data_IF_657636750431
#
_entry.id   IF_657636750431
#
_cell.length_a   1.000
_cell.length_b   1.000
_cell.length_c   1.000
_cell.angle_alpha   90.00
_cell.angle_beta   90.00
_cell.angle_gamma   90.00
#
_symmetry.space_group_name_H-M   'P 1'
#
loop_
_entity.id
_entity.type
_entity.pdbx_description
1 polymer ?
#
# COMPACT_ATOMS: atom_id res chain seq x y z
N UNK A 1 -1.34 -48.79 -8.94
CA UNK A 1 -2.59 -47.80 -9.82
C UNK A 1 -2.63 -46.93 -8.49
N UNK A 2 -2.40 -45.90 -8.69
CA UNK A 2 -2.17 -44.57 -7.17
C UNK A 2 -2.92 -43.33 -7.45
N UNK A 3 -4.01 -43.88 -7.00
CA UNK A 3 -5.52 -42.53 -6.95
C UNK A 3 -5.21 -41.16 -6.02
N UNK A 4 -4.33 -40.70 -5.93
CA UNK A 4 -3.69 -40.04 -5.12
C UNK A 4 -3.28 -38.87 -5.74
N UNK A 5 -3.19 -37.95 -7.23
CA UNK A 5 -3.06 -37.01 -7.40
C UNK A 5 -3.70 -35.65 -8.02
N UNK A 6 -4.36 -35.74 -7.28
CA UNK A 6 -5.72 -34.69 -7.21
C UNK A 6 -6.20 -33.66 -5.91
N UNK A 7 -4.99 -33.05 -5.37
CA UNK A 7 -5.58 -31.62 -4.70
C UNK A 7 -4.65 -30.44 -4.04
N UNK A 8 -4.00 -30.03 -5.33
CA UNK A 8 -3.24 -29.01 -5.28
C UNK A 8 -4.01 -27.84 -5.95
N UNK A 9 -4.85 -26.93 -5.89
CA UNK A 9 -5.39 -25.83 -6.97
C UNK A 9 -4.74 -25.08 -7.19
N UNK A 10 -3.56 -25.35 -8.17
CA UNK A 10 -2.63 -24.69 -8.77
C UNK A 10 -3.51 -23.86 -10.13
N UNK A 11 -3.19 -23.03 -10.86
CA UNK A 11 -4.25 -22.58 -11.76
C UNK A 11 -3.28 -22.81 -12.99
N UNK A 12 -4.03 -23.28 -14.29
CA UNK A 12 -3.27 -23.98 -15.37
C UNK A 12 -2.49 -23.09 -15.83
N UNK A 13 -2.47 -22.00 -15.32
CA UNK A 13 -1.59 -21.17 -16.28
C UNK A 13 0.38 -21.41 -15.29
N UNK A 14 0.26 -21.11 -14.07
CA UNK A 14 0.91 -21.44 -13.12
C UNK A 14 2.00 -23.06 -13.34
N UNK A 15 0.86 -23.59 -13.65
CA UNK A 15 1.83 -24.73 -13.96
C UNK A 15 2.48 -25.10 -15.20
N UNK A 16 1.81 -24.31 -16.74
CA UNK A 16 2.36 -24.20 -17.69
C UNK A 16 3.89 -23.50 -17.79
N UNK A 17 3.76 -22.10 -16.91
CA UNK A 17 4.77 -21.57 -16.38
C UNK A 17 6.36 -22.37 -15.70
N UNK A 18 5.86 -23.20 -14.87
CA UNK A 18 6.74 -24.35 -14.01
C UNK A 18 7.15 -25.01 -14.79
N UNK A 19 6.81 -25.50 -15.52
CA UNK A 19 7.01 -26.82 -16.94
C UNK A 19 7.81 -26.19 -17.46
N UNK A 20 7.51 -24.80 -18.33
CA UNK A 20 8.44 -24.44 -19.22
C UNK A 20 9.97 -23.99 -18.61
N UNK A 21 9.71 -23.61 -17.02
CA UNK A 21 11.10 -22.79 -16.21
C UNK A 21 12.11 -24.19 -16.33
N UNK A 22 11.23 -25.59 -15.70
CA UNK A 22 11.88 -26.61 -15.72
C UNK A 22 12.40 -27.51 -16.67
N UNK A 23 11.88 -27.17 -17.69
CA UNK A 23 12.50 -28.01 -19.32
C UNK A 23 13.79 -27.13 -19.90
N UNK A 24 13.65 -25.87 -19.46
CA UNK A 24 14.46 -24.94 -20.22
C UNK A 24 15.64 -24.79 -18.92
N UNK A 25 15.69 -25.21 -17.74
CA UNK A 25 16.80 -25.76 -16.92
C UNK A 25 17.32 -27.08 -16.98
N UNK A 26 16.54 -28.05 -17.30
CA UNK A 26 17.44 -28.98 -18.38
C UNK A 26 17.42 -29.22 -18.89
N UNK A 27 17.25 -28.32 -20.27
CA UNK A 27 18.24 -28.25 -22.01
C UNK A 27 19.27 -27.25 -21.57
N UNK A 28 19.17 -25.88 -20.56
CA UNK A 28 20.18 -25.66 -20.27
C UNK A 28 21.70 -26.73 -19.75
N UNK A 29 21.54 -27.89 -18.85
CA UNK A 29 22.17 -28.55 -18.96
C UNK A 29 22.50 -29.73 -18.96
N UNK A 30 21.57 -29.63 -20.32
CA UNK A 30 21.96 -31.05 -21.23
C UNK A 30 22.71 -30.40 -22.24
N UNK A 31 22.68 -28.69 -23.13
CA UNK A 31 23.58 -28.30 -24.39
C UNK A 31 24.58 -27.40 -23.78
N UNK A 32 25.08 -27.03 -22.59
CA UNK A 32 25.58 -26.20 -22.28
C UNK A 32 25.07 -24.21 -21.88
N UNK A 33 26.04 -23.79 -21.64
CA UNK A 33 25.76 -22.37 -21.90
C UNK A 33 25.24 -21.86 -22.92
N UNK A 34 24.06 -21.95 -23.65
CA UNK A 34 23.84 -21.31 -25.01
C UNK A 34 23.66 -19.78 -24.52
N UNK A 35 24.53 -18.55 -24.90
CA UNK A 35 24.46 -17.39 -24.95
C UNK A 35 23.20 -16.81 -25.24
N UNK A 36 22.46 -17.79 -26.50
CA UNK A 36 20.94 -17.15 -26.64
C UNK A 36 20.09 -16.94 -25.78
N UNK A 37 19.87 -18.15 -24.77
CA UNK A 37 19.29 -18.61 -23.82
C UNK A 37 19.19 -17.88 -22.41
N UNK A 38 20.27 -17.60 -22.34
CA UNK A 38 20.86 -16.04 -21.48
C UNK A 38 20.70 -15.33 -21.52
N UNK A 39 20.81 -14.38 -22.70
CA UNK A 39 19.78 -13.14 -23.12
C UNK A 39 18.84 -13.48 -23.08
N UNK A 40 18.06 -14.31 -23.59
CA UNK A 40 16.55 -14.39 -23.26
C UNK A 40 16.25 -13.88 -22.33
N UNK A 41 17.11 -15.23 -21.09
CA UNK A 41 16.24 -14.95 -19.70
C UNK A 41 16.60 -13.21 -19.47
N UNK A 42 17.42 -12.85 -19.74
CA UNK A 42 17.97 -11.52 -18.73
C UNK A 42 16.92 -10.23 -19.81
N UNK A 43 16.64 -10.71 -20.90
CA UNK A 43 15.11 -9.49 -21.41
C UNK A 43 14.07 -9.74 -20.85
N UNK A 44 13.73 -11.59 -20.66
CA UNK A 44 12.61 -11.71 -20.09
C UNK A 44 12.63 -10.59 -18.58
N UNK A 45 13.71 -10.88 -17.81
CA UNK A 45 14.00 -10.34 -16.10
C UNK A 45 13.98 -8.61 -16.08
N UNK A 46 14.57 -8.05 -16.98
CA UNK A 46 14.22 -6.98 -17.69
C UNK A 46 12.96 -6.25 -17.67
N UNK A 47 12.26 -7.17 -18.64
CA UNK A 47 10.37 -6.55 -18.67
C UNK A 47 10.31 -6.88 -17.38
N UNK A 48 10.44 -7.32 -16.71
CA UNK A 48 9.53 -7.68 -15.39
C UNK A 48 9.40 -7.11 -14.69
N UNK A 49 11.05 -6.58 -14.72
CA UNK A 49 11.40 -5.35 -13.48
C UNK A 49 10.66 -3.90 -13.80
N UNK A 50 10.65 -3.86 -15.58
CA UNK A 50 9.94 -2.36 -15.73
C UNK A 50 8.33 -2.44 -15.41
N UNK A 51 7.77 -3.73 -15.82
CA UNK A 51 6.63 -4.01 -15.31
C UNK A 51 5.95 -4.05 -13.83
N UNK A 52 7.20 -4.38 -13.03
CA UNK A 52 7.21 -4.38 -11.79
C UNK A 52 7.52 -2.54 -11.13
N UNK A 53 8.26 -2.07 -12.09
CA UNK A 53 7.89 -0.77 -11.34
C UNK A 53 7.13 0.46 -12.40
N UNK A 54 6.48 -0.16 -13.12
CA UNK A 54 5.56 0.46 -13.77
C UNK A 54 4.49 0.15 -13.27
N UNK A 55 3.54 -0.76 -12.69
CA UNK A 55 2.56 -0.84 -11.74
C UNK A 55 2.85 -0.54 -10.41
N UNK A 56 3.97 -0.42 -9.87
CA UNK A 56 4.27 0.15 -8.42
C UNK A 56 3.99 1.94 -8.71
N UNK A 57 4.83 2.60 -9.46
CA UNK A 57 4.70 4.06 -9.84
C UNK A 57 2.64 4.59 -10.15
N UNK A 58 1.86 3.29 -10.78
CA UNK A 58 1.18 3.23 -11.59
C UNK A 58 -0.09 3.40 -10.13
N UNK A 59 0.07 2.49 -9.16
CA UNK A 59 -0.45 2.56 -7.98
C UNK A 59 -0.53 3.32 -7.23
N UNK A 60 0.85 3.80 -6.91
CA UNK A 60 0.92 4.81 -5.91
C UNK A 60 0.12 6.83 -6.71
N UNK A 61 0.32 6.50 -8.28
CA UNK A 61 -0.41 7.60 -8.51
C UNK A 61 -2.07 7.64 -8.49
N UNK A 62 -2.42 6.29 -8.94
CA UNK A 62 -4.08 5.98 -8.40
C UNK A 62 -4.15 6.20 -6.96
N UNK A 63 -3.71 5.29 -6.31
CA UNK A 63 -3.65 5.98 -4.70
C UNK A 63 -3.48 7.43 -4.13
N UNK A 64 -3.11 8.04 -4.56
CA UNK A 64 -2.66 9.99 -4.45
C UNK A 64 -4.31 10.39 -5.10
N UNK A 65 -4.21 9.76 -6.48
CA UNK A 65 -5.79 10.86 -6.93
C UNK A 65 -6.92 9.99 -5.72
N UNK A 66 -6.89 8.73 -5.54
CA UNK A 66 -7.97 8.33 -4.92
C UNK A 66 -7.94 8.86 -3.66
N UNK A 67 -7.01 9.21 -1.99
CA UNK A 67 -7.32 10.12 -1.63
C UNK A 67 -7.47 11.41 -1.63
N UNK A 68 -6.82 12.10 -2.73
CA UNK A 68 -7.62 13.40 -2.99
C UNK A 68 -9.02 13.91 -3.32
N UNK A 69 -9.28 13.25 -4.43
CA UNK A 69 -10.40 12.61 -4.76
C UNK A 69 -12.03 12.70 -3.39
N UNK A 70 -11.34 11.51 -2.32
CA UNK A 70 -12.14 11.53 -1.21
C UNK A 70 -12.06 12.83 -0.13
N UNK A 71 -10.82 13.71 -0.01
CA UNK A 71 -11.08 15.32 0.57
C UNK A 71 -11.52 16.31 -0.05
N UNK A 72 -11.34 16.02 -1.53
CA UNK A 72 -12.52 17.11 -2.08
C UNK A 72 -13.82 16.61 -2.67
N UNK A 73 -14.32 15.55 -2.16
CA UNK A 73 -15.81 14.88 -2.05
C UNK A 73 -16.58 15.43 -0.64
N UNK A 74 -15.30 15.86 0.57
CA UNK A 74 -16.19 16.63 1.76
C UNK A 74 -16.57 15.89 2.49
N UNK A 75 -17.21 15.03 2.21
CA UNK A 75 -18.37 13.72 3.15
C UNK A 75 -16.82 13.53 4.61
N UNK A 76 -16.09 13.46 4.47
CA UNK A 76 -14.98 13.17 5.49
C UNK A 76 -14.02 12.55 4.57
N UNK A 77 -12.81 12.09 5.31
CA UNK A 77 -11.39 12.10 4.34
C UNK A 77 -11.22 10.31 5.11
N UNK A 78 -10.62 9.86 4.23
CA UNK A 78 -9.60 8.33 4.86
C UNK A 78 -9.09 8.68 5.93
N UNK A 79 -9.17 7.71 6.89
CA UNK A 79 -8.83 7.52 8.16
C UNK A 79 -7.32 7.81 8.09
N UNK A 80 -6.08 7.48 7.14
CA UNK A 80 -4.87 7.42 7.31
C UNK A 80 -4.14 8.68 7.57
N UNK A 81 -5.22 9.54 6.92
CA UNK A 81 -4.69 10.85 6.30
C UNK A 81 -5.74 12.15 6.89
N UNK A 82 -6.67 11.58 7.84
CA UNK A 82 -7.53 12.12 8.94
C UNK A 82 -6.66 13.43 9.61
N UNK A 83 -5.94 12.92 10.57
CA UNK A 83 -5.08 13.20 10.95
C UNK A 83 -4.22 14.83 10.65
N UNK A 84 -3.82 14.26 9.18
CA UNK A 84 -3.31 15.41 8.34
C UNK A 84 -4.06 16.26 7.98
N UNK A 85 -5.16 16.13 7.69
CA UNK A 85 -6.22 16.88 6.61
C UNK A 85 -6.89 17.74 7.68
N UNK A 86 -7.42 17.16 9.30
CA UNK A 86 -7.44 18.15 10.24
C UNK A 86 -6.53 19.05 10.29
N UNK A 87 -5.60 18.84 10.74
CA UNK A 87 -4.57 20.52 10.99
C UNK A 87 -4.15 20.97 9.95
N UNK A 88 -3.85 20.41 8.93
CA UNK A 88 -3.87 21.22 7.39
C UNK A 88 -5.08 22.54 7.35
N UNK A 89 -6.35 21.90 7.54
CA UNK A 89 -7.83 22.70 7.80
C UNK A 89 -7.70 23.51 9.00
N UNK A 90 -7.32 23.17 9.67
CA UNK A 90 -7.16 24.08 11.15
C UNK A 90 -6.06 24.76 10.74
N UNK A 91 -5.45 24.75 10.84
CA UNK A 91 -4.27 25.76 10.31
C UNK A 91 -3.43 26.83 9.40
N UNK A 92 -4.53 26.21 8.67
CA UNK A 92 -4.70 26.82 7.40
C UNK A 92 -3.15 26.25 6.49
N UNK A 93 -2.67 25.12 6.47
CA UNK A 93 -1.53 24.79 6.11
C UNK A 93 -1.37 23.98 4.61
N UNK A 94 -0.56 23.64 3.75
CA UNK A 94 -0.28 22.81 2.81
C UNK A 94 -0.97 20.78 3.24
N UNK A 95 -1.76 20.64 2.59
CA UNK A 95 -2.14 19.29 2.82
C UNK A 95 -1.09 18.21 2.84
N UNK A 96 -0.47 18.27 1.89
CA UNK A 96 0.73 17.55 1.52
C UNK A 96 1.20 17.21 2.02
N UNK A 97 2.35 18.75 2.40
CA UNK A 97 3.25 18.90 3.40
C UNK A 97 2.77 18.22 5.05
N UNK A 98 1.61 18.25 5.17
CA UNK A 98 0.97 17.98 6.66
C UNK A 98 0.76 16.58 6.40
N UNK A 99 0.55 15.93 5.31
CA UNK A 99 0.94 14.51 5.30
C UNK A 99 2.50 13.89 5.26
N UNK A 100 2.94 14.80 4.94
CA UNK A 100 4.46 13.97 4.13
C UNK A 100 4.86 14.51 6.31
N UNK A 101 4.85 15.26 6.82
CA UNK A 101 5.27 15.13 8.60
C UNK A 101 4.45 14.29 9.31
N UNK A 102 2.77 13.91 9.00
CA UNK A 102 2.78 12.06 9.04
C UNK A 102 3.30 11.25 9.14
N UNK A 103 3.29 11.27 7.90
CA UNK A 103 4.08 10.17 7.04
C UNK A 103 6.02 9.78 7.79
N UNK A 104 6.39 10.77 8.04
CA UNK A 104 7.71 10.93 8.32
C UNK A 104 7.62 9.97 9.78
N UNK A 105 6.60 10.94 10.89
CA UNK A 105 5.96 10.17 12.18
C UNK A 105 5.98 8.70 12.27
N UNK A 106 5.12 8.23 11.22
CA UNK A 106 4.59 6.99 10.83
C UNK A 106 6.08 5.78 10.58
N UNK A 107 7.53 6.64 9.55
CA UNK A 107 8.39 5.39 9.56
C UNK A 107 9.38 5.83 10.94
N UNK A 108 9.27 7.11 11.55
CA UNK A 108 9.98 6.94 12.77
C UNK A 108 9.63 5.91 13.65
N UNK A 109 8.08 6.02 14.14
CA UNK A 109 7.28 4.78 14.53
C UNK A 109 7.79 3.08 14.09
N UNK A 110 7.72 2.76 12.75
CA UNK A 110 8.13 1.76 12.04
C UNK A 110 9.49 1.10 12.65
N UNK A 111 10.53 2.29 11.96
CA UNK A 111 11.78 1.71 12.49
C UNK A 111 11.98 1.49 13.90
N UNK A 112 11.55 2.42 14.69
CA UNK A 112 11.11 1.86 16.33
C UNK A 112 10.45 0.36 16.26
N UNK A 113 9.27 0.28 16.42
CA UNK A 113 8.77 -1.74 16.14
C UNK A 113 9.78 -2.24 15.38
N UNK A 114 10.53 -1.87 14.70
CA UNK A 114 11.55 -3.23 14.08
C UNK A 114 12.23 -3.67 14.81
N UNK A 115 12.89 -2.12 15.26
CA UNK A 115 14.04 -2.95 16.46
C UNK A 115 13.64 -3.17 17.52
N UNK A 116 12.46 -2.79 17.99
CA UNK A 116 11.71 -3.47 19.47
C UNK A 116 11.69 -5.24 18.86
N UNK A 117 10.75 -5.44 17.80
CA UNK A 117 10.67 -6.55 17.29
C UNK A 117 11.99 -7.69 17.06
N UNK A 118 13.26 -7.18 16.59
CA UNK A 118 14.50 -8.18 16.91
C UNK A 118 15.02 -8.21 18.04
N UNK A 119 14.70 -7.12 18.67
CA UNK A 119 15.59 -7.71 20.35
C UNK A 119 14.55 -8.64 21.07
N UNK A 120 13.49 -8.98 20.69
CA UNK A 120 12.46 -9.78 20.85
C UNK A 120 13.00 -11.25 20.37
N UNK A 121 13.56 -11.16 19.09
CA UNK A 121 13.70 -12.44 18.14
C UNK A 121 15.14 -12.87 18.60
N UNK A 122 16.16 -11.79 18.98
CA UNK A 122 16.98 -12.22 19.84
C UNK A 122 17.73 -12.57 20.64
N UNK A 123 15.99 -13.05 21.91
CA UNK A 123 16.39 -13.20 23.21
C UNK A 123 16.36 -15.02 22.88
N UNK A 124 15.87 -15.55 21.10
CA UNK A 124 15.23 -16.92 21.67
C UNK A 124 16.12 -17.74 20.61
N UNK A 125 17.07 -17.46 19.64
CA UNK A 125 17.99 -18.61 18.47
C UNK A 125 19.01 -18.11 18.65
N UNK A 126 19.98 -19.56 18.27
CA UNK A 126 21.33 -19.85 18.06
C UNK A 126 21.86 -18.69 16.90
N UNK A 127 23.43 -19.28 17.56
CA UNK A 127 24.08 -18.67 16.61
C UNK A 127 24.44 -18.55 15.07
N UNK A 128 24.08 -19.39 14.76
CA UNK A 128 24.47 -19.81 12.78
C UNK A 128 23.84 -19.08 11.77
N UNK A 129 22.35 -18.63 12.73
CA UNK A 129 21.44 -17.63 11.94
C UNK A 129 21.23 -16.36 11.96
N UNK A 130 22.73 -15.84 12.44
CA UNK A 130 23.22 -14.11 12.87
C UNK A 130 23.55 -13.46 11.65
N UNK A 131 24.22 -14.25 10.31
CA UNK A 131 24.37 -14.10 9.27
C UNK A 131 23.44 -13.44 8.51
N UNK A 132 22.64 -14.39 8.13
CA UNK A 132 21.57 -14.51 7.35
C UNK A 132 20.15 -12.97 7.93
N UNK A 133 20.28 -13.18 9.04
CA UNK A 133 19.98 -12.44 9.65
C UNK A 133 19.80 -10.91 9.57
N UNK A 134 21.49 -10.31 9.76
CA UNK A 134 22.03 -9.40 9.60
C UNK A 134 21.70 -8.50 8.21
N UNK A 135 21.82 -8.97 7.07
CA UNK A 135 21.34 -8.69 6.07
C UNK A 135 19.83 -8.28 5.36
N UNK A 136 18.74 -9.04 6.26
CA UNK A 136 17.75 -9.07 6.35
C UNK A 136 16.82 -7.80 7.00
N UNK A 137 17.81 -7.51 8.19
CA UNK A 137 17.66 -5.78 8.94
C UNK A 137 18.10 -5.17 8.27
N UNK A 138 18.97 -4.98 7.60
CA UNK A 138 19.72 -3.94 6.73
C UNK A 138 18.88 -3.79 5.54
N UNK A 139 17.93 -4.93 4.76
CA UNK A 139 16.78 -4.44 4.05
C UNK A 139 15.93 -4.01 4.60
N UNK A 140 15.29 -4.15 5.99
CA UNK A 140 13.79 -3.46 6.49
C UNK A 140 14.39 -2.29 6.70
N UNK A 141 15.47 -1.99 7.16
CA UNK A 141 15.98 -0.91 7.17
C UNK A 141 15.97 0.07 6.55
N UNK A 142 16.50 -0.51 5.43
CA UNK A 142 16.72 0.38 4.18
C UNK A 142 15.25 0.56 3.73
N UNK A 143 14.85 0.02 3.13
CA UNK A 143 13.18 -0.17 2.97
C UNK A 143 12.23 1.12 3.92
N UNK A 144 12.50 0.85 4.81
CA UNK A 144 12.05 2.09 5.57
C UNK A 144 12.72 3.73 5.42
N UNK A 145 14.28 4.23 5.67
CA UNK A 145 14.44 4.96 5.25
C UNK A 145 13.95 5.54 4.27
N UNK A 146 14.01 4.45 2.60
CA UNK A 146 13.64 4.67 1.65
C UNK A 146 11.65 5.06 1.32
N UNK A 147 11.10 4.87 2.50
CA UNK A 147 9.64 5.69 2.33
C UNK A 147 9.69 6.92 2.60
N UNK A 148 10.48 7.87 3.52
CA UNK A 148 10.90 9.17 3.57
C UNK A 148 10.69 10.11 2.25
N UNK A 149 11.71 9.24 1.07
CA UNK A 149 12.16 10.24 -0.43
C UNK A 149 10.45 9.79 -1.27
N UNK A 150 10.19 8.67 -1.02
CA UNK A 150 9.23 7.92 -1.36
C UNK A 150 7.70 8.94 -1.27
N UNK A 151 7.80 9.61 0.00
CA UNK A 151 6.50 10.18 0.64
C UNK A 151 7.06 11.72 0.27
N UNK A 152 7.61 11.82 0.06
CA UNK A 152 8.35 13.31 -0.42
C UNK A 152 7.61 13.60 -2.20
N UNK A 153 7.90 12.44 -2.79
CA UNK A 153 7.12 12.42 -4.25
C UNK A 153 5.27 11.96 -4.63
N UNK A 154 5.48 11.05 -3.34
CA UNK A 154 3.90 10.72 -3.08
C UNK A 154 3.23 12.10 -2.80
N UNK A 155 3.57 13.10 -2.14
CA UNK A 155 2.78 14.04 -0.90
C UNK A 155 2.50 15.36 -2.22
N UNK A 156 3.62 15.32 -3.26
CA UNK A 156 4.05 16.36 -4.41
C UNK A 156 2.67 15.60 -5.29
N UNK A 157 2.56 14.55 -5.24
CA UNK A 157 1.62 14.26 -6.68
C UNK A 157 -0.27 14.19 -5.34
N UNK A 158 -0.15 14.59 -4.19
CA UNK A 158 -1.57 15.23 -3.51
C UNK A 158 -1.78 15.94 -3.74
N UNK A 159 -0.57 17.37 -3.72
CA UNK A 159 -0.64 18.99 -3.72
C UNK A 159 -1.16 18.95 -5.30
N UNK A 160 -0.76 18.54 -6.92
CA UNK A 160 -0.64 18.10 -8.16
C UNK A 160 -2.57 18.15 -7.81
N UNK A 161 -2.82 17.09 -7.52
CA UNK A 161 -3.90 16.81 -7.77
C UNK A 161 -4.75 17.70 -7.21
N UNK A 162 -4.34 17.81 -5.58
CA UNK A 162 -5.66 19.08 -4.44
C UNK A 162 -5.64 20.36 -5.99
N UNK A 163 -4.55 20.22 -6.66
CA UNK A 163 -4.53 22.24 -6.88
C UNK A 163 -5.65 21.90 -8.47
N UNK A 164 -5.51 20.56 -9.37
CA UNK A 164 -6.31 20.01 -10.71
C UNK A 164 -7.71 19.98 -10.01
N UNK A 165 -7.77 19.32 -9.16
CA UNK A 165 -8.77 19.03 -9.26
C UNK A 165 -10.18 19.89 -8.08
N UNK A 166 -11.75 20.21 -8.56
CA UNK A 166 -12.07 20.90 -8.28
C UNK A 166 -12.92 20.86 -6.83
N UNK A 167 -13.43 21.89 -5.80
CA UNK A 167 -14.14 21.36 -4.92
C UNK A 167 -15.37 21.16 -5.03
N UNK A 168 -15.86 19.96 -4.67
CA UNK A 168 -16.88 19.40 -4.93
C UNK A 168 -17.52 19.58 -3.37
N UNK A 169 -17.32 20.56 -2.19
CA UNK A 169 -18.14 20.49 -1.31
C UNK A 169 -18.95 22.15 -1.19
N UNK A 170 -18.05 22.82 -1.87
CA UNK A 170 -18.39 24.42 -2.36
C UNK A 170 -19.55 24.59 -2.74
N UNK A 171 -20.03 23.73 -3.33
CA UNK A 171 -21.37 23.84 -4.19
C UNK A 171 -22.28 24.43 -3.32
N UNK A 172 -23.12 25.58 -4.62
CA UNK A 172 -23.82 26.49 -4.01
C UNK A 172 -25.13 26.31 -3.57
N UNK A 173 -25.59 24.89 -3.63
CA UNK A 173 -26.69 24.20 -3.25
C UNK A 173 -27.15 23.27 -2.22
N UNK A 174 -26.27 23.21 -1.62
CA UNK A 174 -26.89 22.39 -0.19
C UNK A 174 -27.06 20.68 -0.81
N UNK A 175 -28.38 20.53 -0.42
CA UNK A 175 -28.44 18.98 -0.78
C UNK A 175 -28.60 18.40 -2.07
N UNK A 176 -28.92 19.15 -3.30
CA UNK A 176 -28.54 19.30 -4.55
C UNK A 176 -27.18 18.38 -5.07
N UNK A 177 -26.45 19.21 -4.27
CA UNK A 177 -24.63 18.35 -4.75
C UNK A 177 -24.52 16.97 -4.09
N UNK A 178 -25.03 16.26 -3.23
CA UNK A 178 -25.00 15.37 -2.74
C UNK A 178 -24.55 14.09 -3.19
N UNK A 179 -25.67 13.86 -4.12
CA UNK A 179 -25.73 12.75 -5.21
C UNK A 179 -24.26 12.47 -5.65
N UNK A 180 -23.65 14.06 -6.83
CA UNK A 180 -22.44 14.19 -7.29
C UNK A 180 -21.40 13.68 -5.87
N UNK A 181 -20.99 14.38 -5.15
CA UNK A 181 -20.39 14.45 -3.42
C UNK A 181 -20.19 12.83 -3.51
N UNK A 182 -21.66 12.28 -3.50
CA UNK A 182 -21.53 10.56 -2.80
C UNK A 182 -20.69 9.55 -3.83
N UNK A 183 -21.17 10.39 -5.50
CA UNK A 183 -20.71 9.25 -6.48
C UNK A 183 -19.12 9.56 -7.04
N UNK A 184 -18.33 10.75 -6.61
CA UNK A 184 -16.72 11.05 -6.08
C UNK A 184 -16.10 10.23 -4.85
N UNK A 185 -17.24 10.21 -4.47
CA UNK A 185 -16.77 9.76 -2.64
C UNK A 185 -16.96 7.70 -3.37
N UNK A 186 -17.38 7.61 -3.97
CA UNK A 186 -17.22 6.08 -4.08
C UNK A 186 -16.28 6.03 -5.28
N UNK A 187 -15.90 6.80 -6.14
CA UNK A 187 -14.88 6.76 -7.02
C UNK A 187 -13.31 6.94 -6.25
N UNK A 188 -13.49 7.66 -4.99
CA UNK A 188 -12.31 7.57 -4.65
C UNK A 188 -11.97 5.90 -3.66
N UNK A 189 -12.77 5.74 -3.07
CA UNK A 189 -12.75 4.68 -2.22
C UNK A 189 -12.18 3.50 -3.31
N UNK A 190 -12.63 3.56 -5.14
CA UNK A 190 -12.26 2.57 -5.79
C UNK A 190 -11.12 3.00 -5.99
N UNK A 191 -10.32 4.09 -6.11
CA UNK A 191 -9.30 4.14 -6.89
C UNK A 191 -8.07 4.29 -5.21
N UNK A 192 -8.42 4.81 -4.42
CA UNK A 192 -7.79 4.22 -3.14
C UNK A 192 -7.27 2.61 -3.04
N UNK A 193 -8.64 2.19 -2.62
CA UNK A 193 -8.19 0.03 -2.87
C UNK A 193 -7.79 -0.09 -3.88
N UNK A 194 -7.73 0.36 -5.44
CA UNK A 194 -7.01 -0.29 -6.63
C UNK A 194 -5.73 0.33 -6.29
N UNK A 195 -5.45 1.32 -5.84
CA UNK A 195 -3.96 1.75 -6.04
C UNK A 195 -3.30 1.02 -4.73
N UNK A 196 -3.97 1.48 -3.83
CA UNK A 196 -3.23 0.77 -2.44
C UNK A 196 -2.47 -0.88 -2.61
N UNK A 197 -3.52 -1.76 -3.33
CA UNK A 197 -3.46 -3.04 -3.52
C UNK A 197 -2.65 -3.58 -4.62
N UNK A 198 -2.34 -2.12 -5.69
CA UNK A 198 -1.54 -2.72 -7.12
C UNK A 198 -0.02 -2.16 -6.29
N UNK A 199 -0.22 -0.94 -5.72
CA UNK A 199 1.57 -0.43 -5.56
C UNK A 199 1.85 -1.80 -4.03
N UNK A 200 1.09 -2.23 -3.10
CA UNK A 200 1.39 -3.17 -1.81
C UNK A 200 1.57 -4.77 -3.08
N UNK A 201 1.14 -4.96 -3.66
CA UNK A 201 1.46 -5.99 -4.88
C UNK A 201 2.89 -6.44 -5.60
N UNK A 202 3.64 -5.19 -5.75
CA UNK A 202 4.59 -4.92 -5.95
C UNK A 202 6.12 -5.24 -5.21
N UNK A 203 5.68 -4.91 -4.03
CA UNK A 203 6.32 -5.54 -2.67
C UNK A 203 8.24 -5.19 -2.95
N UNK A 204 7.82 -3.41 -3.39
CA UNK A 204 8.81 -2.78 -3.54
C UNK A 204 9.10 -1.78 -2.38
N UNK A 205 8.75 -0.50 -2.44
CA UNK A 205 8.17 0.17 -0.73
C UNK A 205 7.10 0.31 -0.36
N UNK A 206 6.71 0.30 1.03
CA UNK A 206 5.35 0.26 1.09
C UNK A 206 5.15 2.13 1.37
N UNK A 207 3.93 2.48 1.26
CA UNK A 207 3.46 3.73 1.79
C UNK A 207 3.45 3.63 3.13
N UNK A 208 4.20 4.52 3.95
CA UNK A 208 3.96 4.87 4.92
C UNK A 208 2.90 4.18 6.08
N UNK A 209 1.60 4.88 5.55
CA UNK A 209 0.71 4.34 5.74
C UNK A 209 0.43 3.12 6.14
N UNK A 210 0.49 2.00 5.37
CA UNK A 210 0.72 0.62 4.72
C UNK A 210 1.65 0.39 5.55
N UNK A 211 3.09 0.76 6.14
CA UNK A 211 3.99 -0.23 6.80
C UNK A 211 3.90 0.09 7.94
N UNK A 212 3.87 1.12 8.55
CA UNK A 212 2.97 1.17 9.99
C UNK A 212 2.34 0.24 10.17
N UNK A 213 0.83 -0.18 9.47
CA UNK A 213 0.07 -0.97 9.80
C UNK A 213 1.19 -2.24 9.92
N UNK A 214 1.84 -2.39 8.92
CA UNK A 214 2.29 -3.61 8.68
C UNK A 214 3.20 -4.08 9.68
N UNK A 215 4.03 -2.98 10.35
CA UNK A 215 5.21 -2.84 11.60
C UNK A 215 4.56 -3.58 12.76
N UNK A 216 3.31 -2.52 12.78
CA UNK A 216 2.60 -3.24 14.70
C UNK A 216 1.73 -4.00 14.33
N UNK A 217 1.29 -5.06 13.19
CA UNK A 217 0.62 -6.56 13.34
C UNK A 217 1.74 -7.02 13.05
N UNK A 218 3.24 -6.99 12.55
CA UNK A 218 4.17 -7.91 13.04
C UNK A 218 4.49 -7.87 14.53
N UNK A 219 4.36 -6.66 15.23
CA UNK A 219 5.11 -6.72 16.65
C UNK A 219 4.03 -7.09 17.56
N UNK A 220 2.30 -7.36 17.08
CA UNK A 220 1.67 -7.89 17.92
C UNK A 220 0.89 -9.09 17.99
N UNK A 221 1.47 -9.86 16.91
CA UNK A 221 1.70 -11.00 16.06
C UNK A 221 -0.41 -11.16 15.53
N UNK A 222 -0.92 -10.13 15.08
CA UNK A 222 -1.97 -10.27 14.85
C UNK A 222 -2.00 -9.89 13.08
N UNK A 223 -3.43 -10.31 12.91
CA UNK A 223 -3.74 -10.03 11.52
C UNK A 223 -3.50 -8.71 10.97
N UNK A 224 -3.21 -8.25 9.52
CA UNK A 224 -2.69 -6.68 8.95
C UNK A 224 -4.16 -6.41 8.98
N UNK A 225 -5.51 -6.92 8.56
CA UNK A 225 -6.45 -6.18 8.40
C UNK A 225 -7.33 -5.80 9.79
N UNK A 226 -7.05 -6.10 10.32
CA UNK A 226 -7.59 -6.30 11.64
C UNK A 226 -6.80 -5.21 12.55
N UNK A 227 -5.48 -5.14 12.48
CA UNK A 227 -4.74 -4.38 13.12
C UNK A 227 -4.72 -2.73 11.93
N UNK A 228 -5.00 -2.99 10.90
CA UNK A 228 -5.41 -1.80 10.51
C UNK A 228 -6.89 -1.17 10.51
N UNK A 229 -8.03 -1.71 10.88
CA UNK A 229 -9.34 -1.27 11.45
C UNK A 229 -8.84 -0.55 12.95
N UNK A 230 -8.22 -1.47 13.59
CA UNK A 230 -7.73 -0.65 14.58
C UNK A 230 -6.69 1.03 14.93
N UNK A 231 -5.59 1.33 13.87
CA UNK A 231 -5.30 1.46 13.33
C UNK A 231 -5.81 3.07 12.69
N UNK A 232 -6.77 2.51 11.37
CA UNK A 232 -7.90 3.53 11.53
C UNK A 232 -8.70 4.03 12.15
N UNK A 233 -9.56 3.25 13.48
CA UNK A 233 -9.96 4.00 14.54
C UNK A 233 -9.16 4.85 15.42
N UNK A 234 -8.19 4.36 15.77
CA UNK A 234 -7.07 5.39 16.57
C UNK A 234 -6.70 6.70 15.60
N UNK A 235 -6.25 6.37 14.61
CA UNK A 235 -6.56 7.79 13.44
C UNK A 235 -7.76 8.75 13.26
N UNK A 236 -9.15 8.44 13.39
CA UNK A 236 -10.25 8.90 13.25
C UNK A 236 -10.47 9.84 15.07
N UNK A 237 -9.82 8.88 15.94
CA UNK A 237 -9.98 9.18 17.24
C UNK A 237 -9.09 10.30 17.82
N UNK A 238 -8.09 10.47 17.09
CA UNK A 238 -7.23 11.96 17.04
C UNK A 238 -7.48 12.48 16.62
N UNK A 239 -7.85 12.28 15.47
CA UNK A 239 -8.80 13.44 14.71
C UNK A 239 -9.86 13.85 14.91
N UNK A 240 -10.70 13.51 15.96
CA UNK A 240 -11.99 13.86 16.49
C UNK A 240 -11.36 14.68 17.54
N UNK A 241 -10.33 14.52 18.31
CA UNK A 241 -10.03 14.94 19.84
C UNK A 241 -9.64 16.71 18.91
N UNK A 242 -8.60 16.63 17.82
CA UNK A 242 -8.02 17.79 17.21
C UNK A 242 -8.52 19.05 16.66
N UNK A 243 -9.97 18.16 16.43
CA UNK A 243 -11.26 18.80 15.45
C UNK A 243 -11.65 19.72 16.94
N UNK A 244 -12.44 19.07 17.96
CA UNK A 244 -12.85 19.42 19.18
C UNK A 244 -11.84 20.37 19.79
N UNK A 245 -10.92 19.72 20.58
CA UNK A 245 -9.91 20.88 20.97
C UNK A 245 -9.78 22.17 20.98
N UNK A 246 -9.50 22.53 19.25
CA UNK A 246 -8.41 23.31 18.36
C UNK A 246 -9.62 23.99 18.08
N UNK A 247 -10.66 23.48 16.68
CA UNK A 247 -11.78 24.18 16.14
C UNK A 247 -12.84 23.94 16.95
N UNK A 248 -13.07 23.56 17.98
CA UNK A 248 -14.53 23.53 18.79
C UNK A 248 -15.57 22.45 17.86
N UNK A 249 -15.07 22.03 16.75
CA UNK A 249 -15.89 21.34 15.69
C UNK A 249 -15.34 19.88 14.79
N UNK A 250 -16.04 18.81 14.99
CA UNK A 250 -15.34 17.93 13.54
C UNK A 250 -14.94 18.64 12.27
N UNK A 251 -13.15 18.19 12.64
CA UNK A 251 -12.55 18.52 10.71
C UNK A 251 -12.15 17.01 10.54
N UNK A 252 -12.70 16.71 9.29
CA UNK A 252 -12.00 16.09 8.75
C UNK A 252 -12.72 13.90 8.81
N UNK A 253 -13.49 14.18 9.81
CA UNK A 253 -14.05 13.15 10.24
C UNK A 253 -15.67 12.98 9.56
N UNK A 254 -16.79 12.74 8.74
CA UNK A 254 -17.83 12.24 8.36
C UNK A 254 -18.17 10.82 7.92
N UNK A 255 -19.65 10.89 7.35
CA UNK A 255 -20.18 9.61 6.92
C UNK A 255 -19.16 9.32 5.68
N UNK A 256 -18.30 9.53 5.07
CA UNK A 256 -17.11 9.16 4.04
C UNK A 256 -16.22 8.60 4.55
N UNK A 257 -15.63 9.08 5.66
CA UNK A 257 -14.56 8.54 6.71
C UNK A 257 -15.06 7.03 7.14
N UNK A 258 -16.17 6.92 7.58
CA UNK A 258 -17.06 5.16 7.54
C UNK A 258 -16.84 4.31 6.78
N UNK A 259 -17.42 5.34 5.55
CA UNK A 259 -17.82 4.52 4.55
C UNK A 259 -16.45 4.25 3.36
N UNK A 260 -15.33 4.78 3.48
CA UNK A 260 -13.76 4.49 3.76
C UNK A 260 -13.23 3.57 4.34
N UNK A 261 -13.52 3.36 5.79
CA UNK A 261 -13.09 2.32 6.45
C UNK A 261 -13.26 1.15 6.33
N UNK A 262 -14.83 0.69 5.55
CA UNK A 262 -15.19 -0.59 4.94
C UNK A 262 -15.02 -0.54 3.69
N UNK A 263 -14.93 0.62 2.69
CA UNK A 263 -15.37 0.17 1.52
C UNK A 263 -13.80 -0.13 1.04
N UNK A 264 -12.30 0.52 1.44
CA UNK A 264 -11.47 0.69 0.80
C UNK A 264 -10.83 -0.93 0.73
N UNK A 265 -10.66 -1.49 2.10
CA UNK A 265 -10.40 -2.95 2.40
C UNK A 265 -11.35 -3.97 1.46
N UNK A 266 -12.62 -3.72 0.97
CA UNK A 266 -13.40 -4.33 0.26
C UNK A 266 -12.82 -4.52 -0.72
N UNK A 267 -12.35 -3.14 -1.25
CA UNK A 267 -11.83 -2.85 -2.78
C UNK A 267 -10.75 -3.55 -3.16
N UNK A 268 -9.87 -3.53 -2.04
CA UNK A 268 -8.28 -4.13 -2.28
C UNK A 268 -8.42 -6.02 -2.29
N UNK A 269 -9.42 -6.21 -1.82
CA UNK A 269 -9.57 -7.75 -1.65
C UNK A 269 -10.39 -8.30 -3.05
N UNK A 270 -11.39 -6.99 -3.62
CA UNK A 270 -12.14 -7.38 -5.10
C UNK A 270 -10.76 -7.23 -6.02
N UNK A 271 -9.94 -6.65 -5.76
CA UNK A 271 -9.13 -6.00 -7.01
C UNK A 271 -8.13 -7.53 -7.12
N UNK A 272 -7.45 -7.86 -5.38
CA UNK A 272 -6.58 -8.73 -5.59
C UNK A 272 -7.14 -10.41 -5.67
N UNK A 273 -8.25 -10.46 -6.25
CA UNK A 273 -9.10 -11.40 -6.84
C UNK A 273 -9.11 -11.36 -8.10
N UNK A 274 -9.22 -10.35 -8.48
CA UNK A 274 -9.89 -9.96 -10.02
C UNK A 274 -8.24 -10.11 -11.02
N UNK A 275 -7.41 -9.16 -10.16
CA UNK A 275 -6.02 -8.93 -11.08
C UNK A 275 -5.24 -9.39 -10.72
N UNK A 276 -4.70 -9.38 -9.22
CA UNK A 276 -3.51 -9.85 -8.57
C UNK A 276 -2.73 -10.96 -8.83
N UNK A 277 -3.49 -12.04 -9.30
CA UNK A 277 -2.53 -13.06 -9.79
C UNK A 277 -2.06 -12.79 -11.22
N UNK A 278 -2.55 -12.16 -12.16
CA UNK A 278 -2.34 -11.17 -13.34
C UNK A 278 -1.11 -10.64 -13.34
N UNK A 279 -1.50 -9.61 -12.76
CA UNK A 279 -0.21 -8.34 -12.26
C UNK A 279 1.22 -9.14 -11.39
N UNK A 280 1.09 -9.37 -10.51
CA UNK A 280 1.96 -10.67 -9.69
C UNK A 280 3.15 -11.41 -10.92
N UNK A 281 1.90 -11.95 -11.50
CA UNK A 281 2.63 -12.97 -12.66
C UNK A 281 3.21 -12.48 -13.56
N UNK A 282 2.76 -11.08 -14.33
CA UNK A 282 3.71 -10.09 -15.23
C UNK A 282 4.86 -9.44 -14.72
N UNK A 283 4.82 -8.91 -13.67
CA UNK A 283 6.09 -8.17 -12.42
C UNK A 283 7.03 -9.34 -12.30
N UNK A 284 6.63 -10.50 -12.02
CA UNK A 284 7.37 -11.43 -11.84
C UNK A 284 7.99 -11.69 -10.15
N UNK A 285 6.86 -10.94 -9.54
CA UNK A 285 7.04 -10.94 -7.99
C UNK A 285 7.11 -12.38 -7.42
N UNK A 286 7.70 -13.26 -6.88
CA UNK A 286 7.74 -14.11 -6.09
C UNK A 286 6.64 -14.24 -4.95
N UNK A 287 5.44 -15.18 -5.09
CA UNK A 287 4.55 -15.38 -4.25
C UNK A 287 5.01 -15.69 -2.78
#
# INVERSE_FOLDING_TARGET
MNKNLMKTGKTPVLEIHQRQYYNRKIRAKIHGPDSLLQKEERTIMEKRKVYRAGFYILGLLILAMGLTLNTKAGLGVSPIISVSYSISTIFHLNFGDMTLVLYSVFVVAEIFLHSIRERQRSSHQAEALVHARKNDRKLILLMDILQIPLSLVFTRFLNVFGSLLPEFSKGTKGIQDLPLRLLVLILAIIFTGVGASMSLSMRIVPNPGDGIVQAIADCIHKNVGFTKNCFDLFNITVTILLGLVLAGRLVGVGIGTVLAVIGVGRIIALFQHLAGEKIVALSGVEV
#
